data_IF_352719846268
#
_entry.id   IF_352719846268
#
_cell.length_a   1.000
_cell.length_b   1.000
_cell.length_c   1.000
_cell.angle_alpha   90.00
_cell.angle_beta   90.00
_cell.angle_gamma   90.00
#
_symmetry.space_group_name_H-M   'P 1'
#
loop_
_entity.id
_entity.type
_entity.pdbx_description
1 polymer ?
#
# COMPACT_ATOMS: atom_id res chain seq x y z
N UNK A 1 -27.22 17.26 -26.35
CA UNK A 1 -26.62 17.47 -24.95
C UNK A 1 -26.49 18.97 -24.94
N UNK A 2 -28.00 19.35 -23.36
CA UNK A 2 -27.99 19.98 -22.45
C UNK A 2 -26.75 21.31 -22.80
N UNK A 3 -26.83 22.70 -23.04
CA UNK A 3 -25.94 23.47 -22.27
C UNK A 3 -25.46 23.43 -21.21
N UNK A 4 -25.65 22.96 -20.57
CA UNK A 4 -25.42 22.83 -19.02
C UNK A 4 -24.65 21.28 -18.66
N UNK A 5 -25.00 20.95 -19.49
CA UNK A 5 -24.32 19.44 -19.42
C UNK A 5 -22.93 19.62 -19.68
N UNK A 6 -22.83 20.32 -21.42
CA UNK A 6 -21.12 20.23 -21.37
C UNK A 6 -20.33 21.38 -20.21
N UNK A 7 -21.22 22.10 -20.17
CA UNK A 7 -20.38 22.90 -19.10
C UNK A 7 -20.13 22.40 -17.67
N UNK A 8 -20.89 21.68 -17.19
CA UNK A 8 -20.38 20.48 -16.00
C UNK A 8 -19.28 19.67 -16.72
N UNK A 9 -19.61 18.87 -17.68
CA UNK A 9 -18.15 18.18 -18.23
C UNK A 9 -16.53 19.12 -18.23
N UNK A 10 -16.85 20.55 -18.34
CA UNK A 10 -15.62 21.11 -18.67
C UNK A 10 -15.64 21.47 -17.21
N UNK A 11 -16.15 21.89 -15.80
CA UNK A 11 -15.75 22.06 -15.12
C UNK A 11 -15.10 20.62 -14.19
N UNK A 12 -15.60 19.47 -14.19
CA UNK A 12 -15.19 18.24 -14.14
C UNK A 12 -14.02 17.89 -14.01
N UNK A 13 -13.63 17.59 -15.66
CA UNK A 13 -12.69 17.36 -16.43
C UNK A 13 -11.24 18.59 -15.66
N UNK A 14 -11.36 19.53 -16.02
CA UNK A 14 -10.63 20.75 -15.59
C UNK A 14 -10.08 20.89 -14.27
N UNK A 15 -11.33 20.61 -13.38
CA UNK A 15 -10.80 20.45 -11.81
C UNK A 15 -9.71 19.60 -11.94
N UNK A 16 -10.03 18.36 -12.38
CA UNK A 16 -9.01 16.97 -12.15
C UNK A 16 -7.46 17.22 -12.86
N UNK A 17 -7.57 17.97 -13.77
CA UNK A 17 -6.45 19.03 -14.25
C UNK A 17 -5.95 19.83 -13.97
N UNK A 18 -6.48 20.37 -12.63
CA UNK A 18 -5.77 21.20 -11.39
C UNK A 18 -6.10 22.66 -12.14
N UNK A 19 -6.88 22.89 -12.97
CA UNK A 19 -7.28 24.21 -13.43
C UNK A 19 -8.24 24.88 -12.96
N UNK A 20 -8.59 26.12 -12.39
CA UNK A 20 -9.03 27.13 -11.80
C UNK A 20 -10.63 27.05 -11.98
N UNK A 21 -11.43 26.74 -11.34
CA UNK A 21 -12.69 26.05 -11.28
C UNK A 21 -13.68 27.69 -11.89
N UNK A 22 -13.05 28.89 -11.63
CA UNK A 22 -14.17 30.42 -11.92
C UNK A 22 -13.63 30.20 -13.38
N UNK A 23 -12.52 30.30 -13.87
CA UNK A 23 -12.03 30.53 -15.01
C UNK A 23 -12.90 29.52 -15.89
N UNK A 24 -12.95 27.78 -15.59
CA UNK A 24 -13.88 26.77 -16.30
C UNK A 24 -14.80 27.58 -16.74
N UNK A 25 -15.71 27.89 -15.38
CA UNK A 25 -17.09 27.83 -15.53
C UNK A 25 -17.30 29.27 -16.36
N UNK A 26 -16.59 30.33 -16.30
CA UNK A 26 -16.40 31.79 -17.25
C UNK A 26 -16.55 31.21 -18.64
N UNK A 27 -15.36 30.57 -18.72
CA UNK A 27 -15.45 30.34 -20.16
C UNK A 27 -16.28 28.91 -20.94
N UNK A 28 -16.89 28.31 -20.08
CA UNK A 28 -17.82 27.35 -20.26
C UNK A 28 -19.49 28.22 -20.75
N UNK A 29 -19.53 28.96 -20.29
CA UNK A 29 -20.40 30.18 -20.78
C UNK A 29 -20.27 30.99 -22.01
N UNK A 30 -19.12 31.39 -22.21
CA UNK A 30 -18.94 32.37 -23.06
C UNK A 30 -18.48 31.64 -24.26
N UNK A 31 -18.30 30.55 -24.64
CA UNK A 31 -17.82 29.76 -26.18
C UNK A 31 -19.67 29.29 -26.36
N UNK A 32 -19.46 29.10 -27.75
CA UNK A 32 -20.41 28.44 -28.57
C UNK A 32 -20.33 27.06 -27.87
N UNK A 33 -21.57 26.32 -28.45
CA UNK A 33 -21.57 24.96 -27.69
C UNK A 33 -20.45 23.81 -28.81
N UNK A 34 -20.52 24.43 -29.77
CA UNK A 34 -19.03 23.36 -30.36
C UNK A 34 -17.75 24.05 -29.62
N UNK A 35 -17.44 24.99 -29.37
CA UNK A 35 -16.17 25.02 -28.43
C UNK A 35 -16.65 24.82 -27.31
N UNK A 36 -17.17 24.97 -26.31
CA UNK A 36 -17.33 23.93 -24.99
C UNK A 36 -17.62 22.57 -25.01
N UNK A 37 -18.08 22.52 -26.38
CA UNK A 37 -17.89 20.48 -25.97
C UNK A 37 -16.58 20.09 -27.10
N UNK A 38 -15.85 21.12 -27.68
CA UNK A 38 -13.90 20.52 -28.23
C UNK A 38 -13.16 21.10 -26.47
N UNK A 39 -13.88 21.69 -26.04
CA UNK A 39 -12.86 21.97 -24.58
C UNK A 39 -13.21 21.12 -23.41
N UNK A 40 -14.21 20.28 -23.43
CA UNK A 40 -14.82 18.76 -22.37
C UNK A 40 -14.09 18.08 -23.04
N UNK A 41 -14.01 18.06 -24.61
CA UNK A 41 -13.00 16.80 -25.16
C UNK A 41 -11.67 16.26 -24.82
N UNK A 42 -11.60 17.96 -25.05
CA UNK A 42 -9.97 17.59 -24.78
C UNK A 42 -9.44 17.48 -23.38
N UNK A 43 -10.26 18.20 -22.41
CA UNK A 43 -10.15 18.54 -20.91
C UNK A 43 -10.28 16.44 -20.62
N UNK A 44 -11.27 15.93 -20.79
CA UNK A 44 -11.19 14.69 -20.70
C UNK A 44 -10.70 13.96 -21.36
N UNK A 45 -9.76 13.84 -22.65
CA UNK A 45 -8.42 13.22 -22.84
C UNK A 45 -7.11 13.61 -22.31
N UNK A 46 -7.06 14.61 -21.39
CA UNK A 46 -6.00 15.16 -20.87
C UNK A 46 -6.16 14.42 -19.73
N UNK A 47 -7.03 14.46 -18.81
CA UNK A 47 -7.85 13.66 -17.48
C UNK A 47 -7.03 12.60 -17.84
N UNK A 48 -7.41 11.66 -18.63
CA UNK A 48 -7.74 10.26 -19.45
C UNK A 48 -6.15 9.71 -19.25
N UNK A 49 -5.37 10.69 -20.01
CA UNK A 49 -3.98 10.76 -20.46
C UNK A 49 -3.21 10.95 -18.90
N UNK A 50 -3.09 12.10 -18.26
CA UNK A 50 -2.60 12.04 -16.48
C UNK A 50 -2.95 10.66 -15.98
N UNK A 51 -4.00 10.35 -15.95
CA UNK A 51 -4.84 9.14 -14.80
C UNK A 51 -3.64 7.90 -15.57
N UNK A 52 -3.76 7.34 -16.89
CA UNK A 52 -3.18 6.65 -17.40
C UNK A 52 -1.17 6.77 -16.86
N UNK A 53 -1.00 7.83 -17.15
CA UNK A 53 0.67 8.02 -16.90
C UNK A 53 0.62 7.71 -14.89
N UNK A 54 0.01 8.17 -14.36
CA UNK A 54 0.19 8.29 -12.99
C UNK A 54 -0.21 6.60 -12.19
N UNK A 55 -0.78 5.62 -13.17
CA UNK A 55 -1.38 4.25 -13.08
C UNK A 55 0.24 3.97 -14.21
N UNK A 56 0.81 4.17 -14.86
CA UNK A 56 1.74 3.22 -15.20
C UNK A 56 2.86 3.52 -14.56
N UNK A 57 2.86 4.56 -13.90
CA UNK A 57 4.49 5.02 -12.45
C UNK A 57 4.27 4.05 -11.05
N UNK A 58 2.72 4.02 -11.04
CA UNK A 58 2.44 3.12 -9.67
C UNK A 58 3.53 2.02 -8.84
N UNK A 59 3.51 1.01 -9.80
CA UNK A 59 4.27 -0.01 -9.88
C UNK A 59 5.82 0.13 -10.02
N UNK A 60 6.40 0.95 -10.12
CA UNK A 60 7.88 1.74 -10.22
C UNK A 60 8.22 2.25 -8.70
N UNK A 61 6.65 2.97 -8.20
CA UNK A 61 7.07 3.64 -7.13
C UNK A 61 7.25 2.84 -5.23
N UNK A 62 6.40 1.35 -5.58
CA UNK A 62 5.93 0.25 -4.94
C UNK A 62 7.49 -0.22 -4.73
N UNK A 63 8.15 -0.26 -5.47
CA UNK A 63 9.54 -0.60 -5.30
C UNK A 63 9.56 -2.00 -5.03
N UNK A 64 9.09 -3.08 -5.31
CA UNK A 64 8.62 -4.08 -5.31
C UNK A 64 10.23 -5.36 -5.81
N UNK A 65 10.53 -6.17 -4.74
CA UNK A 65 12.05 -6.69 -5.18
C UNK A 65 11.69 -7.71 -6.71
N UNK A 66 10.28 -8.31 -6.65
CA UNK A 66 10.06 -9.00 -8.09
C UNK A 66 8.16 -8.39 -8.25
N UNK A 67 7.76 -8.41 -9.36
CA UNK A 67 6.06 -8.32 -9.62
C UNK A 67 5.90 -9.90 -9.11
N UNK A 68 5.20 -9.85 -8.26
CA UNK A 68 4.06 -11.42 -8.00
C UNK A 68 2.80 -11.03 -8.75
N UNK A 69 2.54 -12.10 -8.74
CA UNK A 69 1.09 -12.26 -8.98
C UNK A 69 0.42 -13.49 -7.72
N UNK A 70 -1.23 -13.14 -7.39
CA UNK A 70 -1.55 -14.66 -6.99
C UNK A 70 -2.06 -15.96 -7.91
N UNK A 71 -2.19 -15.60 -9.06
CA UNK A 71 -2.46 -17.02 -9.76
C UNK A 71 -0.97 -17.93 -9.30
N UNK A 72 -2.01 -19.50 -9.11
CA UNK A 72 -0.97 -20.66 -8.48
C UNK A 72 -0.55 -20.53 -7.19
N UNK A 73 -1.02 -19.44 -6.45
CA UNK A 73 -1.06 -19.06 -5.17
C UNK A 73 -1.61 -20.40 -4.25
N UNK A 74 -0.58 -21.68 -3.53
CA UNK A 74 -1.69 -21.94 -2.42
C UNK A 74 -2.39 -21.99 -1.71
N UNK A 75 -3.31 -21.66 -1.92
CA UNK A 75 -4.48 -21.01 -0.91
C UNK A 75 -4.96 -21.91 0.76
N UNK A 76 -4.71 -23.39 0.05
CA UNK A 76 -4.76 -24.59 1.21
C UNK A 76 -3.61 -23.99 2.91
N UNK A 77 -2.41 -23.22 2.19
CA UNK A 77 -1.64 -22.98 3.52
C UNK A 77 -2.09 -21.69 4.28
N UNK A 78 -3.08 -21.06 3.51
CA UNK A 78 -3.66 -19.79 4.56
C UNK A 78 -4.56 -20.11 5.50
N UNK A 79 -4.42 -20.29 6.48
CA UNK A 79 -5.68 -20.17 7.64
C UNK A 79 -6.12 -18.66 7.81
N UNK A 80 -7.54 -18.41 7.51
CA UNK A 80 -8.10 -17.74 7.63
C UNK A 80 -9.20 -16.48 8.92
N UNK A 81 -9.07 -15.71 9.29
CA UNK A 81 -9.78 -15.14 10.30
C UNK A 81 -11.25 -15.09 9.90
N UNK A 82 -12.43 -15.18 11.38
CA UNK A 82 -13.86 -15.58 11.09
C UNK A 82 -13.97 -14.09 10.27
N UNK A 83 -14.90 -14.42 8.92
CA UNK A 83 -15.52 -13.44 8.56
C UNK A 83 -14.78 -12.85 7.45
N UNK A 84 -13.73 -13.25 6.78
CA UNK A 84 -12.23 -12.54 5.71
C UNK A 84 -11.85 -13.91 5.49
N UNK A 85 -11.99 -13.87 3.95
CA UNK A 85 -11.42 -14.85 3.25
C UNK A 85 -11.09 -14.49 1.82
N UNK A 86 -10.28 -15.04 0.65
CA UNK A 86 -9.99 -14.95 -0.14
C UNK A 86 -10.55 -14.22 -1.50
N UNK A 87 -12.06 -14.60 -1.25
CA UNK A 87 -12.80 -13.26 -2.06
C UNK A 87 -12.52 -11.56 -1.28
N UNK A 88 -12.16 -11.20 -0.10
CA UNK A 88 -12.41 -10.38 0.61
C UNK A 88 -10.84 -9.70 0.47
N UNK A 89 -9.80 -10.68 0.45
CA UNK A 89 -8.02 -10.32 0.28
C UNK A 89 -8.10 -9.72 -1.21
N UNK A 90 -9.28 -10.16 -2.47
CA UNK A 90 -8.49 -10.15 -4.02
C UNK A 90 -9.31 -8.77 -4.18
N UNK A 91 -10.62 -8.08 -3.40
CA UNK A 91 -11.18 -7.15 -3.11
C UNK A 91 -10.78 -5.71 -2.94
N UNK A 92 -10.31 -5.22 -3.96
CA UNK A 92 -10.35 -3.86 -3.23
C UNK A 92 -10.66 -2.86 -1.90
N UNK A 93 -11.60 -3.65 -1.30
CA UNK A 93 -12.34 -3.10 -0.12
C UNK A 93 -11.77 -3.20 0.98
N UNK A 94 -10.49 -4.11 1.36
CA UNK A 94 -9.80 -3.56 2.17
C UNK A 94 -8.71 -2.40 2.20
N UNK A 95 -8.50 -2.45 1.43
CA UNK A 95 -7.99 -0.55 1.21
C UNK A 95 -8.93 0.46 1.36
N UNK A 96 -9.75 -0.11 0.77
CA UNK A 96 -10.60 1.19 1.15
C UNK A 96 -11.19 1.51 2.31
N UNK A 97 -11.56 0.47 3.20
CA UNK A 97 -11.71 0.43 4.80
C UNK A 97 -10.55 0.63 5.40
N UNK A 98 -9.39 0.90 4.86
CA UNK A 98 -7.83 0.68 5.51
C UNK A 98 -8.05 -0.07 6.97
N UNK A 99 -8.39 -1.29 6.74
CA UNK A 99 -8.12 -2.73 7.14
C UNK A 99 -6.44 -3.35 7.24
N UNK A 100 -6.06 -3.35 8.03
CA UNK A 100 -4.64 -3.95 8.01
C UNK A 100 -4.31 -5.48 7.80
N UNK A 101 -3.62 -5.68 7.20
CA UNK A 101 -2.86 -7.64 7.39
C UNK A 101 -1.53 -7.82 8.12
N UNK A 102 -1.75 -8.56 8.52
CA UNK A 102 -0.59 -9.47 9.21
C UNK A 102 -0.52 -11.26 8.82
N UNK A 103 0.61 -11.33 8.04
CA UNK A 103 0.57 -12.18 7.46
C UNK A 103 1.66 -12.98 8.03
N UNK A 104 1.50 -14.05 9.39
CA UNK A 104 2.02 -14.81 9.79
C UNK A 104 2.57 -16.21 9.62
N UNK A 105 3.86 -16.57 10.19
CA UNK A 105 4.19 -17.94 9.99
C UNK A 105 5.56 -18.08 9.47
N UNK A 106 6.07 -19.65 9.24
CA UNK A 106 7.32 -20.03 9.43
C UNK A 106 8.18 -19.50 7.86
N UNK A 107 9.40 -19.25 7.59
CA UNK A 107 10.37 -19.05 6.65
C UNK A 107 9.63 -19.63 5.17
N UNK A 108 9.70 -19.02 3.91
CA UNK A 108 9.24 -19.87 2.74
C UNK A 108 8.26 -20.44 2.49
N UNK A 109 6.79 -19.99 3.72
CA UNK A 109 5.21 -20.19 3.56
C UNK A 109 4.86 -19.16 2.52
N UNK A 110 5.49 -18.59 2.13
CA UNK A 110 4.67 -17.48 0.77
C UNK A 110 4.22 -15.82 0.89
N UNK A 111 4.91 -15.89 2.65
CA UNK A 111 4.00 -14.23 3.30
C UNK A 111 4.70 -13.33 2.04
N UNK A 112 5.84 -12.90 1.96
CA UNK A 112 6.42 -12.11 1.06
C UNK A 112 5.86 -12.39 -0.51
N UNK A 113 5.71 -13.06 -1.10
CA UNK A 113 4.95 -13.41 -2.17
C UNK A 113 3.51 -12.56 -2.23
N UNK A 114 2.99 -12.91 -1.11
CA UNK A 114 1.08 -12.90 -0.86
C UNK A 114 1.45 -11.10 -0.88
N UNK A 115 2.38 -10.64 -0.11
CA UNK A 115 2.75 -9.00 0.29
C UNK A 115 2.78 -8.54 -1.12
N UNK A 116 3.71 -9.21 -1.83
CA UNK A 116 4.16 -7.93 -2.91
C UNK A 116 3.06 -8.50 -3.91
N UNK A 117 2.36 -9.41 -4.30
CA UNK A 117 0.69 -9.62 -5.19
C UNK A 117 -0.58 -8.38 -4.75
N UNK A 118 0.22 -8.24 -3.65
CA UNK A 118 -1.34 -7.54 -3.00
C UNK A 118 -0.74 -5.58 -3.33
N UNK A 119 0.41 -5.54 -3.44
CA UNK A 119 0.87 -4.31 -4.13
C UNK A 119 0.52 -4.33 -5.31
N UNK A 120 0.57 -5.37 -6.30
CA UNK A 120 0.40 -5.12 -7.68
C UNK A 120 -1.55 -4.73 -7.42
N UNK A 121 -2.17 -5.63 -7.24
CA UNK A 121 -3.44 -5.67 -6.64
C UNK A 121 -3.94 -4.29 -6.16
N UNK A 122 -2.93 -3.49 -5.04
CA UNK A 122 -3.51 -2.08 -4.64
C UNK A 122 -2.84 -0.96 -6.13
N UNK A 123 -1.78 -1.18 -6.80
CA UNK A 123 -1.65 -0.39 -8.28
C UNK A 123 -2.42 -0.75 -9.45
N UNK A 124 -3.37 -1.84 -9.17
CA UNK A 124 -4.54 -1.98 -10.08
C UNK A 124 -5.34 -1.61 -9.77
N UNK A 125 -6.01 -1.16 -8.09
CA UNK A 125 -7.05 -0.39 -7.86
C UNK A 125 -6.75 1.20 -7.76
N UNK A 126 -5.67 1.27 -8.31
CA UNK A 126 -5.15 2.79 -8.22
C UNK A 126 -4.82 3.12 -7.23
N UNK A 127 -4.68 2.44 -6.22
CA UNK A 127 -3.88 3.00 -4.94
C UNK A 127 -2.21 2.81 -5.18
N UNK A 128 -1.91 3.92 -4.34
CA UNK A 128 -0.35 3.98 -4.67
C UNK A 128 0.23 2.80 -3.23
N UNK A 129 0.76 1.79 -3.62
CA UNK A 129 1.49 0.94 -2.50
C UNK A 129 2.61 1.55 -2.10
N UNK A 130 3.82 1.31 -1.21
CA UNK A 130 5.11 1.23 -0.65
C UNK A 130 5.59 -0.21 -0.05
N UNK A 131 6.73 -0.47 -0.37
CA UNK A 131 6.89 -1.75 -0.15
C UNK A 131 8.22 -2.00 0.79
N UNK A 132 9.02 -2.25 1.62
CA UNK A 132 9.81 -1.94 2.54
C UNK A 132 10.27 -3.13 3.29
N UNK A 133 11.09 -3.41 2.89
CA UNK A 133 11.70 -5.04 4.30
C UNK A 133 11.63 -3.81 5.71
N UNK A 134 11.78 -4.26 6.88
CA UNK A 134 11.56 -3.81 7.87
C UNK A 134 13.11 -3.31 8.34
N UNK A 135 14.24 -3.96 8.02
CA UNK A 135 15.42 -3.49 7.82
C UNK A 135 15.68 -2.30 6.77
N UNK A 136 15.08 -2.46 5.40
CA UNK A 136 15.18 -0.91 4.62
C UNK A 136 14.88 0.01 5.24
N UNK A 137 13.03 -0.20 5.64
CA UNK A 137 12.80 0.64 6.07
C UNK A 137 13.50 1.33 7.36
N UNK A 138 14.04 1.00 8.38
CA UNK A 138 14.93 1.79 9.30
C UNK A 138 15.94 2.09 9.14
N UNK A 139 17.24 1.91 8.14
CA UNK A 139 17.65 2.14 7.50
C UNK A 139 17.89 3.71 6.66
N UNK A 140 16.33 3.46 6.10
CA UNK A 140 16.02 4.70 4.87
C UNK A 140 15.54 5.93 6.15
N UNK A 141 14.44 5.91 7.43
CA UNK A 141 14.08 6.81 8.87
C UNK A 141 15.45 7.14 9.33
N UNK A 142 16.91 6.68 9.18
CA UNK A 142 17.49 6.70 10.09
C UNK A 142 18.39 8.11 9.36
N UNK A 143 18.65 7.79 8.08
CA UNK A 143 19.21 8.48 7.22
C UNK A 143 18.39 9.74 7.20
N UNK A 144 17.39 9.79 6.68
CA UNK A 144 16.43 10.69 6.87
C UNK A 144 16.64 11.86 8.63
N UNK A 145 16.66 11.13 9.53
CA UNK A 145 16.93 11.43 10.70
C UNK A 145 18.19 12.36 10.93
N UNK A 146 19.25 11.95 10.27
CA UNK A 146 20.67 12.32 10.45
C UNK A 146 20.74 13.24 9.61
N UNK A 147 19.87 13.70 8.34
CA UNK A 147 20.05 14.39 7.70
C UNK A 147 18.81 15.39 7.84
N UNK A 148 17.85 15.33 9.06
CA UNK A 148 16.90 16.73 9.50
C UNK A 148 15.92 16.61 8.43
N UNK A 149 15.51 15.39 7.59
CA UNK A 149 14.49 15.00 6.97
C UNK A 149 13.40 13.77 7.39
N UNK A 150 13.51 13.78 8.75
CA UNK A 150 12.18 12.86 9.16
C UNK A 150 10.97 12.78 8.74
N UNK A 151 10.29 14.01 9.09
CA UNK A 151 9.06 14.67 9.38
C UNK A 151 9.00 14.13 7.56
N UNK A 152 9.48 14.55 6.35
CA UNK A 152 9.21 14.67 4.78
C UNK A 152 8.82 13.50 4.76
N UNK A 153 10.20 12.54 5.32
CA UNK A 153 10.05 10.70 4.80
C UNK A 153 8.83 10.43 5.38
N UNK A 154 8.56 10.58 6.70
CA UNK A 154 7.21 10.17 7.07
C UNK A 154 5.64 10.66 6.29
N UNK A 155 5.80 11.80 5.90
CA UNK A 155 4.83 12.42 5.39
C UNK A 155 4.87 11.67 3.63
N UNK A 156 6.45 11.27 3.23
CA UNK A 156 6.30 10.62 2.04
C UNK A 156 5.66 9.41 2.24
N UNK A 157 6.21 8.72 2.97
CA UNK A 157 5.26 7.19 3.07
C UNK A 157 4.21 7.12 3.55
N UNK A 158 3.48 8.25 4.72
CA UNK A 158 1.86 8.47 5.01
C UNK A 158 0.95 8.80 3.55
N UNK A 159 1.77 8.96 2.59
CA UNK A 159 1.01 9.04 1.46
C UNK A 159 0.36 8.22 0.54
N UNK A 160 0.99 7.33 1.22
CA UNK A 160 0.47 5.87 0.32
C UNK A 160 -0.61 5.11 0.67
N UNK A 161 -1.63 4.86 -0.06
CA UNK A 161 -2.50 3.88 0.77
C UNK A 161 -2.88 3.07 1.04
N UNK A 162 -1.11 2.08 0.66
CA UNK A 162 -0.93 0.87 1.54
C UNK A 162 0.29 1.03 1.58
N UNK A 163 1.08 0.40 2.69
CA UNK A 163 2.11 0.53 3.26
C UNK A 163 2.73 -0.99 3.31
N UNK A 164 3.44 -1.62 2.86
CA UNK A 164 4.38 -3.20 3.12
C UNK A 164 5.53 -2.84 3.80
N UNK A 165 5.27 -3.77 5.56
CA UNK A 165 6.65 -3.79 6.27
C UNK A 165 6.38 -5.48 6.19
N UNK A 166 7.87 -6.12 5.18
CA UNK A 166 8.43 -7.50 4.80
C UNK A 166 9.22 -7.71 6.06
N UNK A 167 9.97 -8.99 6.18
CA UNK A 167 10.63 -9.38 7.23
C UNK A 167 10.49 -8.91 8.70
N UNK A 168 9.28 -8.37 9.23
CA UNK A 168 9.06 -7.74 10.81
C UNK A 168 9.74 -8.81 11.62
N UNK A 169 10.97 -8.40 12.30
CA UNK A 169 11.34 -8.84 13.32
C UNK A 169 12.51 -10.20 13.09
N UNK A 170 12.84 -10.21 11.43
CA UNK A 170 13.92 -10.87 11.45
C UNK A 170 15.21 -10.83 11.68
N UNK A 171 15.59 -9.32 11.56
CA UNK A 171 16.80 -9.12 12.47
C UNK A 171 16.34 -8.08 13.82
N UNK A 172 17.36 -8.48 14.99
CA UNK A 172 16.90 -7.55 16.52
C UNK A 172 17.02 -5.78 15.57
N UNK A 173 16.59 -5.07 16.04
CA UNK A 173 16.59 -3.97 16.13
C UNK A 173 17.19 -3.37 17.42
N UNK A 174 17.97 -2.30 17.30
CA UNK A 174 18.54 -1.51 18.43
C UNK A 174 17.46 -0.22 19.16
N UNK A 175 17.46 -0.32 20.28
CA UNK A 175 16.48 0.73 20.95
C UNK A 175 16.46 1.91 19.72
N UNK A 176 17.03 2.39 19.08
CA UNK A 176 17.02 3.89 18.54
C UNK A 176 16.35 3.13 16.71
N UNK A 177 16.89 2.28 16.55
CA UNK A 177 16.13 1.41 15.33
C UNK A 177 14.50 0.83 15.84
N UNK A 178 14.15 0.34 16.71
CA UNK A 178 12.88 -0.22 16.63
C UNK A 178 11.99 1.52 17.32
N UNK A 179 12.23 2.43 17.41
CA UNK A 179 11.05 3.59 17.53
C UNK A 179 11.32 4.04 16.29
N UNK A 180 11.68 3.97 15.02
CA UNK A 180 11.11 4.51 14.26
C UNK A 180 10.06 3.58 13.18
N UNK A 181 10.09 2.11 13.00
CA UNK A 181 9.03 1.22 12.61
C UNK A 181 7.73 1.56 13.44
N UNK A 182 8.00 2.00 15.01
CA UNK A 182 6.73 2.38 15.52
C UNK A 182 6.32 3.40 15.57
N UNK A 183 6.84 4.44 15.22
CA UNK A 183 6.35 5.87 14.46
C UNK A 183 5.65 5.97 13.12
N UNK A 184 6.65 5.10 12.44
CA UNK A 184 5.55 4.55 10.59
C UNK A 184 4.00 3.62 10.71
N UNK A 185 4.11 2.98 11.93
CA UNK A 185 3.01 1.93 12.14
C UNK A 185 1.64 3.01 12.95
N UNK A 186 2.11 3.57 13.98
CA UNK A 186 1.62 4.87 14.77
C UNK A 186 0.97 5.87 13.60
N UNK A 187 1.67 6.52 12.72
CA UNK A 187 0.74 7.45 11.60
C UNK A 187 0.51 7.13 10.99
N UNK A 188 0.04 5.93 10.28
CA UNK A 188 -0.35 4.86 9.29
C UNK A 188 -2.11 4.87 9.84
N UNK A 189 -2.23 4.64 11.21
CA UNK A 189 -3.09 4.10 11.94
C UNK A 189 -4.31 4.93 11.16
N UNK A 190 -5.32 4.26 10.77
CA UNK A 190 -6.74 5.07 10.27
C UNK A 190 -5.98 5.30 9.27
N UNK A 191 -5.06 5.90 8.34
CA UNK A 191 -4.39 6.67 7.41
C UNK A 191 -4.42 5.80 5.70
N UNK A 192 -3.70 4.59 6.12
CA UNK A 192 -4.02 3.59 5.00
C UNK A 192 -3.70 2.50 5.66
N UNK A 193 -3.90 1.58 4.35
CA UNK A 193 -3.69 -0.27 4.93
C UNK A 193 -2.12 -0.43 5.60
N UNK A 194 -1.88 -1.36 6.81
CA UNK A 194 -0.44 -1.88 6.86
C UNK A 194 -0.35 -3.36 6.46
N UNK A 195 0.73 -3.64 5.79
CA UNK A 195 0.77 -5.21 5.53
C UNK A 195 1.94 -5.74 6.36
N UNK A 196 2.17 -6.50 7.43
CA UNK A 196 3.37 -7.04 7.96
C UNK A 196 3.30 -8.01 7.44
N UNK A 197 4.73 -8.63 7.14
CA UNK A 197 4.81 -9.71 7.31
C UNK A 197 5.90 -10.73 8.55
N UNK A 198 5.49 -11.58 9.30
CA UNK A 198 6.70 -11.85 10.16
C UNK A 198 6.22 -13.06 10.71
N UNK A 199 7.38 -13.72 11.11
CA UNK A 199 7.76 -15.29 11.48
C UNK A 199 7.61 -15.32 13.28
N UNK A 200 7.06 -14.10 13.91
CA UNK A 200 7.26 -14.13 15.35
C UNK A 200 5.84 -14.15 15.79
N UNK A 201 5.55 -14.39 16.53
CA UNK A 201 4.31 -14.26 17.53
C UNK A 201 4.11 -13.00 18.15
N UNK A 202 3.23 -12.42 18.22
CA UNK A 202 3.11 -11.26 19.13
C UNK A 202 3.80 -11.04 20.19
N UNK A 203 3.46 -11.86 20.89
CA UNK A 203 4.24 -12.32 22.50
C UNK A 203 5.77 -11.87 22.51
N UNK A 204 6.23 -12.21 20.92
CA UNK A 204 7.91 -11.69 20.63
C UNK A 204 7.76 -10.42 20.45
N UNK A 205 6.80 -9.97 19.88
CA UNK A 205 7.17 -8.07 18.84
C UNK A 205 7.84 -7.17 20.28
N UNK A 206 8.16 -7.53 21.26
CA UNK A 206 9.16 -6.61 21.91
C UNK A 206 9.89 -6.98 22.09
N UNK A 207 11.05 -8.25 21.75
CA UNK A 207 12.21 -8.42 21.02
C UNK A 207 12.62 -7.48 19.33
N UNK A 208 11.86 -7.03 18.49
CA UNK A 208 11.62 -6.14 17.34
C UNK A 208 11.87 -4.70 17.87
N UNK A 209 10.94 -4.09 19.08
CA UNK A 209 10.99 -3.25 19.63
C UNK A 209 11.46 -2.51 20.44
N UNK A 210 12.25 -3.65 21.35
CA UNK A 210 13.14 -3.40 22.20
C UNK A 210 11.91 -3.14 23.86
N UNK A 211 10.93 -2.99 23.58
CA UNK A 211 9.78 -2.47 24.69
C UNK A 211 8.80 -2.90 24.57
N UNK A 212 8.53 -3.99 25.53
CA UNK A 212 6.84 -4.37 25.58
C UNK A 212 5.78 -3.47 25.18
N UNK A 213 6.10 -2.17 26.23
CA UNK A 213 5.10 -1.50 26.20
C UNK A 213 4.53 -1.01 24.45
N UNK A 214 5.89 -0.79 23.83
CA UNK A 214 6.02 0.12 22.65
C UNK A 214 5.24 -0.88 21.86
N UNK A 215 5.53 -2.25 21.97
CA UNK A 215 5.42 -3.43 21.08
C UNK A 215 3.72 -3.99 21.37
N UNK A 216 2.98 -3.37 22.82
CA UNK A 216 1.78 -3.41 23.35
C UNK A 216 1.16 -2.74 22.22
N UNK A 217 1.42 -1.24 22.17
CA UNK A 217 0.63 -0.51 21.67
C UNK A 217 0.84 -0.42 19.58
N UNK A 218 1.71 -0.88 19.53
CA UNK A 218 1.89 -1.26 17.80
C UNK A 218 0.92 -2.18 17.55
N UNK A 219 0.64 -3.60 18.22
CA UNK A 219 -0.11 -4.48 18.05
C UNK A 219 -1.82 -4.30 18.49
N UNK A 220 -1.97 -3.33 19.47
CA UNK A 220 -3.22 -2.65 19.79
C UNK A 220 -3.52 -2.40 18.20
N UNK A 221 -2.68 -1.40 17.99
CA UNK A 221 -3.25 -0.66 16.32
C UNK A 221 -3.13 -1.45 15.46
N UNK A 222 -2.47 -2.26 14.99
CA UNK A 222 -2.63 -3.32 14.20
C UNK A 222 -3.48 -4.32 14.04
N UNK A 223 -3.57 -4.46 15.54
CA UNK A 223 -5.58 -5.70 15.47
C UNK A 223 -6.43 -4.96 15.73
N UNK A 224 -6.81 -3.87 15.67
CA UNK A 224 -7.90 -2.98 16.18
C UNK A 224 -8.41 -3.39 14.80
N UNK A 225 -8.04 -2.90 13.68
CA UNK A 225 -8.76 -2.81 12.44
C UNK A 225 -8.13 -3.70 11.05
N UNK A 226 -6.94 -4.61 12.23
CA UNK A 226 -6.12 -5.94 11.74
C UNK A 226 -6.89 -7.21 11.09
N UNK A 227 -6.19 -7.64 10.25
CA UNK A 227 -6.99 -9.43 10.00
C UNK A 227 -5.24 -10.00 9.93
N UNK A 228 -5.52 -11.07 10.77
CA UNK A 228 -4.09 -12.15 11.00
C UNK A 228 -4.75 -13.54 9.89
N UNK A 229 -3.55 -13.49 9.15
CA UNK A 229 -4.09 -14.33 8.10
C UNK A 229 -2.57 -15.18 8.41
N UNK A 230 -2.18 -16.55 9.11
CA UNK A 230 -1.44 -17.59 9.18
C UNK A 230 -1.42 -18.38 8.29
N UNK A 231 0.24 -18.45 7.82
CA UNK A 231 0.63 -19.33 6.83
C UNK A 231 1.33 -20.55 7.34
N UNK A 232 0.76 -21.67 7.04
CA UNK A 232 0.74 -22.91 7.55
C UNK A 232 1.89 -23.84 6.44
N UNK A 233 2.46 -24.68 6.43
CA UNK A 233 3.61 -25.68 5.49
C UNK A 233 4.95 -25.14 5.35
N UNK A 234 4.77 -26.42 4.49
CA UNK A 234 6.90 -26.41 4.45
C UNK A 234 6.91 -25.17 3.74
N UNK A 235 8.40 -24.73 3.63
CA UNK A 235 9.09 -23.60 3.07
C UNK A 235 9.33 -24.49 1.71
N UNK A 236 8.20 -23.45 0.71
CA UNK A 236 8.16 -23.33 -0.73
C UNK A 236 9.13 -23.32 -1.67
N UNK A 237 10.35 -22.83 -0.84
CA UNK A 237 11.81 -22.39 -1.85
C UNK A 237 12.28 -23.69 -1.09
N UNK A 238 12.17 -24.49 0.09
CA UNK A 238 13.19 -25.52 0.12
C UNK A 238 12.40 -26.80 -0.47
N UNK A 239 11.04 -27.17 -0.71
CA UNK A 239 10.96 -28.14 -1.46
C UNK A 239 11.29 -27.84 -3.40
N UNK A 240 11.25 -26.93 -3.73
CA UNK A 240 11.49 -26.55 -5.20
C UNK A 240 13.06 -25.91 -5.29
N UNK A 241 14.16 -26.44 -4.39
CA UNK A 241 15.19 -25.54 -4.25
C UNK A 241 16.46 -26.84 -5.47
N UNK A 242 16.56 -26.44 -6.63
CA UNK A 242 17.71 -27.04 -7.32
C UNK A 242 18.52 -28.15 -6.67
N UNK A 243 18.99 -27.91 -5.76
CA UNK A 243 19.98 -28.84 -4.72
C UNK A 243 18.83 -29.92 -4.46
N UNK A 244 17.96 -30.38 -4.32
CA UNK A 244 17.28 -31.49 -4.24
C UNK A 244 16.54 -32.14 -5.56
N UNK A 245 17.38 -31.88 -6.74
CA UNK A 245 17.10 -32.21 -8.29
C UNK A 245 18.23 -33.08 -8.55
N UNK A 246 19.14 -33.57 -7.45
CA UNK A 246 20.24 -34.32 -7.82
C UNK A 246 20.31 -35.62 -7.23
#
# INVERSE_FOLDING_TARGET
>A
VAAGELASRVVSAGRSCGLTTSVLREWSTLGSPKQVEYLASYLEAERASREASKRASLPGRCALPAPKTLGGHGWSAVAWPDGFGRPDLLSPSFLERREDLVLMGDVGCGKTHMASALCALACQARVEARFFTASALVMRLRRARDEDRLDRELAQIGRAGMLVVDELGFLPLDVDGARLPFQVVSEAYERQSVVITTNLEFSRWGQVFGDDQMAAAAIDRVVHHGRLLRFRGESYRVRNALMQQA
#
